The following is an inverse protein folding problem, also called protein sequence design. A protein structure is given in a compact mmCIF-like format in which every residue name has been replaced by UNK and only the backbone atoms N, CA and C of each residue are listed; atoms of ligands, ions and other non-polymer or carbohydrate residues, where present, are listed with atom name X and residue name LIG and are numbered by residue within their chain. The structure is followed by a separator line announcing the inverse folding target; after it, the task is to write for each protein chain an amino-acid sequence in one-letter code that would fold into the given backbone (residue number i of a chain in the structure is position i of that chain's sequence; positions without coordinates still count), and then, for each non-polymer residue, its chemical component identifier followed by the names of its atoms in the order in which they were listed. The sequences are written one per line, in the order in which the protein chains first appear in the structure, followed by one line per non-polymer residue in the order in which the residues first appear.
data_IF_878302863466
#
_entry.id   IF_878302863466
#
_cell.length_a   1.000
_cell.length_b   1.000
_cell.length_c   1.000
_cell.angle_alpha   90.00
_cell.angle_beta   90.00
_cell.angle_gamma   90.00
#
_symmetry.space_group_name_H-M   'P 1'
#
loop_
_entity.id
_entity.type
_entity.pdbx_description
1 polymer ?
#
# COMPACT_ATOMS: atom_id res chain seq x y z
N UNK A 1 -31.65 -10.40 -10.05
CA UNK A 1 -31.25 -8.99 -10.14
C UNK A 1 -30.07 -9.23 -10.50
N UNK A 2 -29.45 -7.94 -11.44
CA UNK A 2 -28.46 -7.87 -12.19
C UNK A 2 -27.44 -7.91 -11.52
N UNK A 3 -26.14 -7.74 -11.18
CA UNK A 3 -24.83 -7.89 -10.45
C UNK A 3 -24.82 -6.52 -10.58
N UNK A 4 -24.80 -5.50 -9.61
CA UNK A 4 -23.95 -4.04 -9.83
C UNK A 4 -22.37 -4.28 -10.13
N UNK A 5 -21.99 -3.60 -11.12
CA UNK A 5 -20.97 -3.71 -11.63
C UNK A 5 -20.51 -2.03 -12.05
N UNK A 6 -19.03 -2.23 -11.13
CA UNK A 6 -18.25 -0.63 -11.34
C UNK A 6 -17.09 -0.43 -12.27
N UNK A 7 -16.96 0.64 -12.24
CA UNK A 7 -16.00 0.75 -13.39
C UNK A 7 -14.73 2.24 -13.17
N UNK A 8 -13.73 2.28 -13.06
CA UNK A 8 -12.82 3.39 -13.04
C UNK A 8 -12.59 3.65 -14.24
N UNK A 9 -12.88 4.64 -14.88
CA UNK A 9 -12.21 5.07 -15.88
C UNK A 9 -10.94 6.35 -15.52
N UNK A 10 -9.73 5.62 -16.11
CA UNK A 10 -8.63 6.80 -16.05
C UNK A 10 -8.64 8.10 -17.46
N UNK A 11 -8.78 9.37 -17.03
CA UNK A 11 -8.21 10.53 -18.10
C UNK A 11 -7.27 11.08 -17.75
N UNK A 12 -6.35 11.07 -18.86
CA UNK A 12 -5.56 12.87 -19.20
C UNK A 12 -6.44 13.73 -19.21
N UNK A 13 -5.97 15.01 -19.27
CA UNK A 13 -7.12 16.26 -20.09
C UNK A 13 -7.36 15.89 -21.34
N UNK A 14 -5.96 15.80 -21.88
CA UNK A 14 -5.90 15.29 -23.59
C UNK A 14 -6.90 14.29 -23.62
N UNK A 15 -7.24 13.24 -23.11
CA UNK A 15 -7.82 12.25 -23.74
C UNK A 15 -9.49 12.36 -23.50
N UNK A 16 -9.32 13.23 -21.94
CA UNK A 16 -11.36 13.39 -22.05
C UNK A 16 -11.26 14.58 -23.28
N UNK A 17 -10.57 15.45 -23.45
CA UNK A 17 -10.94 16.74 -24.85
C UNK A 17 -11.72 15.65 -25.88
N UNK A 18 -10.74 14.35 -26.37
CA UNK A 18 -10.88 13.58 -27.42
C UNK A 18 -12.07 12.49 -27.18
N UNK A 19 -12.45 12.62 -25.77
CA UNK A 19 -13.58 11.22 -25.89
C UNK A 19 -14.82 12.20 -25.32
N UNK A 20 -15.09 13.56 -24.50
CA UNK A 20 -16.27 14.10 -23.80
C UNK A 20 -17.57 14.51 -24.89
N UNK A 21 -17.24 13.91 -25.76
CA UNK A 21 -18.59 13.98 -27.22
C UNK A 21 -19.76 12.95 -27.06
N UNK A 22 -18.62 11.73 -26.37
CA UNK A 22 -19.76 10.76 -25.97
C UNK A 22 -20.57 10.68 -24.78
N UNK A 23 -20.09 12.14 -24.32
CA UNK A 23 -21.32 12.37 -23.24
C UNK A 23 -21.87 13.20 -22.96
N UNK A 24 -23.21 13.81 -21.75
CA UNK A 24 -23.64 14.89 -21.59
C UNK A 24 -23.13 16.35 -21.63
N UNK A 25 -23.32 16.97 -22.70
CA UNK A 25 -22.45 18.65 -22.37
C UNK A 25 -22.55 19.07 -21.32
N UNK A 26 -23.15 18.79 -19.98
CA UNK A 26 -23.32 19.54 -19.05
C UNK A 26 -22.20 18.85 -18.06
N UNK A 27 -21.27 17.95 -18.75
CA UNK A 27 -19.89 16.98 -18.15
C UNK A 27 -18.79 17.69 -18.32
N UNK A 28 -19.21 18.16 -19.02
CA UNK A 28 -17.73 19.47 -19.19
C UNK A 28 -17.47 20.56 -17.52
N UNK A 29 -18.68 20.42 -17.11
CA UNK A 29 -18.50 21.55 -15.47
C UNK A 29 -18.22 21.06 -14.22
N UNK A 30 -18.30 19.42 -14.39
CA UNK A 30 -18.20 18.37 -13.35
C UNK A 30 -16.76 17.89 -13.66
N UNK A 31 -16.19 17.65 -15.13
CA UNK A 31 -14.89 16.58 -15.04
C UNK A 31 -14.34 17.23 -16.47
N UNK A 32 -12.53 17.47 -15.83
CA UNK A 32 -12.24 17.70 -17.32
C UNK A 32 -10.47 17.22 -17.29
N UNK A 33 -10.48 16.12 -16.78
CA UNK A 33 -9.27 14.95 -16.56
C UNK A 33 -7.96 15.70 -15.64
N UNK A 34 -8.16 16.54 -15.17
CA UNK A 34 -7.36 17.43 -14.25
C UNK A 34 -6.75 16.78 -13.19
N UNK A 35 -5.29 16.80 -12.54
CA UNK A 35 -5.02 15.81 -11.77
C UNK A 35 -5.85 15.65 -10.07
N UNK A 36 -5.76 14.00 -10.01
CA UNK A 36 -6.62 14.24 -8.67
C UNK A 36 -8.30 14.97 -9.10
N UNK A 37 -9.00 14.91 -9.72
CA UNK A 37 -10.12 15.31 -10.07
C UNK A 37 -10.75 14.04 -10.17
N UNK A 38 -12.19 13.47 -9.14
CA UNK A 38 -12.69 12.33 -9.51
C UNK A 38 -14.19 12.73 -9.24
N UNK A 39 -14.85 11.95 -10.64
CA UNK A 39 -16.40 12.29 -10.57
C UNK A 39 -16.99 11.08 -10.99
N UNK A 40 -18.36 10.58 -10.70
CA UNK A 40 -18.89 9.24 -10.31
C UNK A 40 -20.34 9.95 -10.92
N UNK A 41 -20.78 8.74 -11.92
CA UNK A 41 -22.05 8.60 -12.32
C UNK A 41 -22.62 7.26 -11.74
N UNK A 42 -23.41 7.19 -11.33
CA UNK A 42 -24.35 5.76 -10.91
C UNK A 42 -25.98 5.97 -11.72
N UNK A 43 -26.32 4.64 -12.13
CA UNK A 43 -27.75 3.64 -12.56
C UNK A 43 -27.76 2.80 -12.00
N UNK A 44 -28.89 2.34 -12.36
CA UNK A 44 -29.34 0.97 -11.58
C UNK A 44 -28.58 -0.11 -11.50
N UNK A 45 -27.22 -0.32 -12.25
CA UNK A 45 -26.57 -1.31 -12.37
C UNK A 45 -24.84 -1.51 -12.21
N UNK A 46 -25.04 -0.03 -12.66
CA UNK A 46 -23.30 0.55 -13.15
C UNK A 46 -22.88 1.99 -11.76
N UNK A 47 -22.10 1.93 -11.37
CA UNK A 47 -21.37 2.66 -10.67
C UNK A 47 -20.05 3.11 -11.83
N UNK A 48 -19.90 4.55 -12.34
CA UNK A 48 -18.99 4.76 -12.89
C UNK A 48 -17.92 5.76 -12.44
N UNK A 49 -16.87 5.78 -12.03
CA UNK A 49 -15.71 6.57 -11.44
C UNK A 49 -14.85 7.16 -12.40
N UNK A 50 -14.48 8.46 -13.02
CA UNK A 50 -14.43 9.20 -13.81
C UNK A 50 -12.58 9.59 -12.57
N UNK A 51 -11.24 9.23 -13.13
CA UNK A 51 -10.31 9.90 -12.38
C UNK A 51 -9.52 10.61 -13.63
N UNK A 52 -9.28 11.97 -13.27
CA UNK A 52 -8.13 12.83 -14.07
C UNK A 52 -6.60 12.43 -13.21
N UNK A 53 -6.11 12.10 -14.18
CA UNK A 53 -4.77 12.22 -14.16
C UNK A 53 -3.83 13.37 -14.39
N UNK A 54 -4.70 14.60 -14.90
CA UNK A 54 -3.72 15.61 -15.22
C UNK A 54 -3.05 15.44 -16.54
N UNK A 55 -1.53 15.88 -17.13
CA UNK A 55 -1.12 15.75 -17.97
C UNK A 55 -1.24 14.23 -18.68
N UNK A 56 -0.87 13.73 -19.60
CA UNK A 56 -0.69 12.34 -20.40
C UNK A 56 0.34 11.90 -19.90
N UNK A 57 1.45 12.63 -19.85
CA UNK A 57 2.76 12.13 -18.96
C UNK A 57 3.02 12.23 -17.66
N UNK A 58 3.18 11.49 -16.83
CA UNK A 58 2.89 11.50 -15.96
C UNK A 58 3.84 10.92 -14.92
N UNK A 59 4.84 11.23 -13.94
CA UNK A 59 5.62 10.47 -13.12
C UNK A 59 4.92 9.58 -12.16
N UNK A 60 6.00 8.57 -12.27
CA UNK A 60 5.27 6.78 -11.30
C UNK A 60 4.86 7.53 -10.20
N UNK A 61 5.73 8.44 -9.23
CA UNK A 61 5.25 8.72 -8.09
C UNK A 61 3.88 9.63 -7.98
N UNK A 62 3.94 10.45 -8.87
CA UNK A 62 2.59 11.27 -9.07
C UNK A 62 1.02 10.64 -9.09
N UNK A 63 1.52 9.07 -10.12
CA UNK A 63 0.28 8.06 -10.29
C UNK A 63 0.02 7.32 -8.88
N UNK A 64 0.90 7.15 -8.05
CA UNK A 64 0.54 6.40 -6.95
C UNK A 64 0.17 7.57 -6.03
N UNK A 65 0.43 8.45 -5.68
CA UNK A 65 -0.34 9.92 -5.18
C UNK A 65 -1.82 10.29 -5.86
N UNK A 66 -1.92 10.04 -7.16
CA UNK A 66 -3.40 10.13 -7.17
C UNK A 66 -4.09 9.01 -7.28
N UNK A 67 -3.53 7.33 -7.17
CA UNK A 67 -4.69 6.47 -6.70
C UNK A 67 -4.46 6.34 -5.18
N UNK A 68 -3.12 7.04 -4.14
CA UNK A 68 -3.76 7.00 -3.16
C UNK A 68 -5.07 8.21 -2.55
N UNK A 69 -4.48 9.40 -3.27
CA UNK A 69 -6.07 10.45 -2.84
C UNK A 69 -7.37 9.60 -3.38
N UNK A 70 -7.30 8.71 -4.72
CA UNK A 70 -8.76 8.42 -5.21
C UNK A 70 -9.87 7.39 -4.02
N UNK A 71 -8.89 6.49 -3.67
CA UNK A 71 -9.27 5.11 -2.72
C UNK A 71 -9.36 6.16 -1.02
N UNK A 72 -8.19 7.29 -0.64
CA UNK A 72 -8.95 7.89 0.46
C UNK A 72 -10.33 8.46 0.20
N UNK A 73 -10.32 9.12 -0.85
CA UNK A 73 -11.67 9.89 -1.12
C UNK A 73 -12.80 9.05 -1.31
N UNK A 74 -12.68 8.31 -1.96
CA UNK A 74 -13.71 7.45 -2.20
C UNK A 74 -14.55 6.07 -1.52
N UNK A 75 -13.66 5.36 -0.34
CA UNK A 75 -13.70 4.95 0.24
C UNK A 75 -14.88 4.41 1.09
N UNK A 76 -15.69 5.44 1.27
CA UNK A 76 -17.17 5.17 1.49
C UNK A 76 -17.83 5.09 0.14
N UNK A 77 -17.31 5.22 -1.33
CA UNK A 77 -18.26 4.95 -2.27
C UNK A 77 -18.15 4.00 -3.02
N UNK A 78 -16.74 3.73 -2.91
CA UNK A 78 -16.41 2.08 -3.51
C UNK A 78 -17.09 1.00 -2.73
N UNK A 79 -17.40 -0.26 -3.74
CA UNK A 79 -17.88 -1.34 -3.57
C UNK A 79 -16.87 -2.45 -3.29
N UNK A 80 -17.53 -3.36 -2.94
CA UNK A 80 -16.58 -4.42 -2.75
C UNK A 80 -17.35 -5.96 -3.72
N UNK A 81 -17.46 -5.26 -5.37
CA UNK A 81 -17.81 -5.83 -6.63
C UNK A 81 -16.69 -6.01 -7.55
N UNK A 82 -17.34 -6.55 -8.66
CA UNK A 82 -16.74 -6.76 -9.86
C UNK A 82 -16.57 -5.30 -10.60
N UNK A 83 -14.95 -4.64 -10.29
CA UNK A 83 -14.92 -3.44 -10.58
C UNK A 83 -13.91 -3.63 -12.23
N UNK A 84 -14.08 -3.02 -13.31
CA UNK A 84 -13.05 -2.81 -14.27
C UNK A 84 -12.31 -1.68 -14.01
N UNK A 85 -10.90 -1.42 -14.39
CA UNK A 85 -10.44 -0.20 -14.49
C UNK A 85 -10.08 -0.07 -16.02
N UNK A 86 -10.32 1.02 -16.43
CA UNK A 86 -10.06 1.22 -18.04
C UNK A 86 -9.20 2.45 -18.00
N UNK A 87 -8.20 1.90 -18.88
CA UNK A 87 -7.02 2.90 -19.16
C UNK A 87 -6.48 3.14 -20.79
N UNK A 88 -6.30 4.29 -21.45
CA UNK A 88 -5.67 4.36 -22.47
C UNK A 88 -4.88 5.24 -22.70
N UNK A 89 -4.22 5.61 -21.42
CA UNK A 89 -3.48 6.67 -21.29
C UNK A 89 -1.80 6.35 -20.50
N UNK A 90 -2.43 5.34 -19.40
CA UNK A 90 -1.18 4.91 -19.27
C UNK A 90 -0.05 3.53 -19.73
N UNK A 91 1.31 3.66 -19.46
CA UNK A 91 2.16 2.01 -19.90
C UNK A 91 1.58 1.27 -18.82
N UNK A 92 2.58 -0.13 -19.04
CA UNK A 92 2.44 -0.61 -18.05
C UNK A 92 3.15 -0.56 -16.41
N UNK A 93 4.36 0.65 -16.68
CA UNK A 93 4.55 0.79 -15.31
C UNK A 93 4.24 2.24 -14.41
N UNK A 94 3.22 2.76 -15.30
CA UNK A 94 2.54 3.71 -14.76
C UNK A 94 1.12 3.39 -14.06
N UNK A 95 0.36 2.28 -14.51
CA UNK A 95 -0.94 1.18 -14.87
C UNK A 95 -0.38 0.51 -13.20
N UNK A 96 0.87 0.55 -12.97
CA UNK A 96 1.24 -0.80 -11.42
C UNK A 96 1.21 0.78 -10.37
N UNK A 97 2.26 1.88 -10.91
CA UNK A 97 1.82 2.65 -9.87
C UNK A 97 0.76 3.45 -9.45
N UNK A 98 -0.07 3.69 -10.12
CA UNK A 98 -1.81 3.97 -10.23
C UNK A 98 -1.99 3.06 -9.25
N UNK A 99 -2.25 1.65 -9.65
CA UNK A 99 -2.78 0.48 -8.90
C UNK A 99 -2.11 0.19 -7.50
N UNK A 100 -0.82 0.60 -7.29
CA UNK A 100 -0.52 0.71 -5.92
C UNK A 100 -0.84 1.76 -4.92
N UNK A 101 -0.51 3.19 -5.61
CA UNK A 101 -1.48 4.11 -5.21
C UNK A 101 -2.90 3.92 -4.98
N UNK A 102 -3.87 3.23 -5.04
CA UNK A 102 -5.27 2.60 -4.82
C UNK A 102 -5.08 1.70 -3.38
N UNK A 103 -3.90 1.06 -3.24
CA UNK A 103 -3.89 0.15 -2.30
C UNK A 103 -3.29 0.70 -1.31
N UNK A 104 -2.36 1.48 -1.17
CA UNK A 104 -1.69 2.67 -0.42
C UNK A 104 -2.91 3.66 0.32
N UNK A 105 -3.85 3.71 -0.84
CA UNK A 105 -5.02 5.02 0.11
C UNK A 105 -5.84 4.21 1.27
N UNK A 106 -5.89 3.18 0.78
CA UNK A 106 -6.83 2.32 2.07
C UNK A 106 -6.02 2.26 3.61
N UNK A 107 -4.97 2.80 4.06
CA UNK A 107 -4.09 2.59 4.99
C UNK A 107 -5.17 3.79 6.05
N UNK A 108 -5.63 2.92 7.03
CA UNK A 108 -6.27 3.84 8.27
C UNK A 108 -5.47 3.20 9.68
N UNK A 109 -5.08 3.71 10.58
CA UNK A 109 -4.71 3.39 11.64
C UNK A 109 -5.76 3.33 12.94
N UNK A 110 -5.45 2.46 13.32
CA UNK A 110 -4.56 0.76 13.18
C UNK A 110 -5.05 0.27 11.80
N UNK A 111 -4.87 -0.72 11.18
CA UNK A 111 -4.81 -0.88 9.36
C UNK A 111 -5.87 -2.35 10.11
N UNK A 112 -6.88 -2.15 9.46
CA UNK A 112 -8.21 -3.54 9.94
C UNK A 112 -8.37 -3.53 7.78
N UNK A 113 -7.63 -4.11 7.43
CA UNK A 113 -8.67 -4.12 5.77
C UNK A 113 -9.81 -4.14 5.60
N UNK A 114 -10.44 -3.41 5.98
CA UNK A 114 -12.18 -3.04 6.17
C UNK A 114 -12.48 -2.01 4.48
N UNK A 115 -11.16 -1.26 4.14
CA UNK A 115 -11.14 -0.91 2.88
C UNK A 115 -12.16 -1.84 2.26
N UNK A 116 -13.27 -1.26 1.16
CA UNK A 116 -13.66 -2.55 -0.32
C UNK A 116 -12.63 -2.97 -1.31
N UNK A 117 -11.45 -2.49 -1.55
CA UNK A 117 -10.33 -3.39 -1.96
C UNK A 117 -9.53 -4.86 -1.11
N UNK A 118 -9.93 -4.46 -0.11
CA UNK A 118 -9.05 -5.55 0.70
C UNK A 118 -9.73 -6.93 1.05
N UNK A 119 -11.22 -6.26 0.17
CA UNK A 119 -12.79 -7.40 0.93
C UNK A 119 -12.64 -8.83 -0.36
N UNK A 120 -12.81 -9.87 0.10
CA UNK A 120 -12.71 -11.14 -1.27
C UNK A 120 -13.78 -10.87 -2.37
N UNK A 121 -14.63 -10.12 -2.12
CA UNK A 121 -15.95 -10.08 -2.83
C UNK A 121 -15.46 -8.77 -4.38
N UNK A 122 -14.40 -8.16 -4.00
CA UNK A 122 -13.96 -6.96 -4.89
C UNK A 122 -13.19 -7.75 -5.79
N UNK A 123 -13.29 -8.00 -7.04
CA UNK A 123 -12.38 -8.59 -8.47
C UNK A 123 -12.22 -7.27 -9.35
N UNK A 124 -11.18 -7.55 -9.45
CA UNK A 124 -10.56 -6.52 -10.73
C UNK A 124 -10.79 -7.59 -11.93
N UNK A 125 -11.60 -6.81 -13.05
CA UNK A 125 -11.89 -7.65 -14.05
C UNK A 125 -11.49 -7.75 -15.42
N UNK A 126 -11.12 -8.66 -15.92
CA UNK A 126 -10.08 -8.29 -17.43
C UNK A 126 -8.90 -8.08 -16.87
N UNK A 127 -8.36 -8.63 -15.81
CA UNK A 127 -6.59 -8.18 -15.13
C UNK A 127 -6.33 -9.26 -15.05
N UNK A 128 -6.74 -10.22 -15.75
CA UNK A 128 -6.02 -11.68 -15.14
C UNK A 128 -4.49 -11.57 -15.43
N UNK A 129 -4.12 -11.17 -16.49
CA UNK A 129 -2.67 -11.14 -16.77
C UNK A 129 -1.38 -10.64 -15.72
N UNK A 130 -2.00 -9.73 -14.85
CA UNK A 130 -1.40 -8.54 -14.34
C UNK A 130 -1.76 -9.52 -12.38
N UNK A 131 -2.53 -10.34 -12.24
CA UNK A 131 -2.66 -11.17 -11.02
C UNK A 131 -1.09 -11.05 -10.01
N UNK A 132 -0.35 -11.15 -10.87
CA UNK A 132 1.28 -11.45 -9.83
C UNK A 132 1.80 -10.39 -9.67
N UNK A 133 1.35 -9.16 -10.39
CA UNK A 133 1.74 -7.63 -9.89
C UNK A 133 1.15 -7.17 -9.13
N UNK A 134 -0.32 -7.49 -8.77
CA UNK A 134 -1.24 -7.30 -7.91
C UNK A 134 -0.73 -7.88 -6.76
N UNK A 135 -0.29 -8.76 -6.72
CA UNK A 135 0.01 -9.78 -5.07
C UNK A 135 1.24 -9.26 -4.90
N UNK A 136 1.99 -8.84 -5.66
CA UNK A 136 3.20 -7.87 -4.84
C UNK A 136 3.67 -7.01 -4.52
N UNK A 137 2.16 -5.85 -5.38
CA UNK A 137 1.71 -4.82 -4.65
C UNK A 137 1.25 -5.27 -3.34
N UNK A 138 -0.35 -5.61 -2.83
CA UNK A 138 -0.90 -6.22 -1.71
C UNK A 138 0.78 -6.13 -0.61
N UNK A 139 1.26 -7.07 -1.30
CA UNK A 139 2.12 -7.86 -0.19
C UNK A 139 3.29 -6.44 0.26
N UNK A 140 3.53 -5.45 -0.21
CA UNK A 140 4.16 -4.41 -0.42
C UNK A 140 3.79 -3.58 0.61
N UNK A 141 2.10 -3.06 0.23
CA UNK A 141 1.19 -2.46 1.01
C UNK A 141 1.50 -3.14 2.85
N UNK A 142 0.75 -4.17 2.76
CA UNK A 142 0.73 -4.67 3.64
C UNK A 142 1.93 -4.33 4.69
N UNK A 143 3.02 -4.73 4.29
CA UNK A 143 4.55 -4.61 4.94
C UNK A 143 4.89 -3.42 5.31
N UNK A 144 4.46 -1.98 4.59
CA UNK A 144 4.23 -0.32 4.39
C UNK A 144 3.09 -0.64 5.92
N UNK A 145 2.15 -1.01 5.73
CA UNK A 145 0.96 -0.72 6.89
C UNK A 145 1.51 -1.29 8.09
N UNK A 146 1.97 -2.60 8.41
CA UNK A 146 2.90 -2.75 9.40
C UNK A 146 3.90 -2.03 9.90
N UNK A 147 5.04 -1.80 9.05
CA UNK A 147 5.47 -0.63 9.64
C UNK A 147 5.00 0.98 10.10
N UNK A 148 3.76 1.34 9.51
CA UNK A 148 3.62 2.66 9.87
C UNK A 148 2.14 2.36 10.90
N UNK A 149 1.70 1.01 10.96
CA UNK A 149 1.22 1.18 12.45
C UNK A 149 1.86 1.23 13.98
N UNK A 150 3.28 0.16 13.35
CA UNK A 150 3.83 0.18 14.56
C UNK A 150 5.13 1.81 14.75
N UNK A 151 5.03 2.76 14.05
CA UNK A 151 5.33 3.70 14.01
C UNK A 151 4.27 5.09 14.80
N UNK A 152 2.71 4.55 14.71
CA UNK A 152 2.09 4.91 15.10
C UNK A 152 1.54 5.07 16.58
N UNK A 153 1.90 3.51 16.82
CA UNK A 153 1.88 2.73 18.25
C UNK A 153 2.21 4.43 19.34
N UNK A 154 1.34 4.65 20.18
CA UNK A 154 1.53 5.14 21.50
C UNK A 154 2.71 4.52 21.74
N UNK A 155 3.34 6.30 23.06
CA UNK A 155 5.09 5.70 23.16
C UNK A 155 4.90 4.48 24.20
N UNK A 156 4.12 4.39 24.73
CA UNK A 156 3.89 2.95 25.90
C UNK A 156 3.92 2.16 25.27
N UNK A 157 3.73 1.53 24.25
CA UNK A 157 3.30 0.23 23.19
C UNK A 157 5.22 0.32 22.29
N UNK A 158 5.58 1.20 22.17
CA UNK A 158 6.87 1.36 21.75
C UNK A 158 7.98 0.67 22.42
N UNK A 159 7.60 -0.32 22.90
CA UNK A 159 9.04 -1.10 23.88
C UNK A 159 9.47 -2.50 22.99
N UNK A 160 10.68 -2.53 23.87
CA UNK A 160 11.81 -3.53 23.23
C UNK A 160 11.38 -4.88 23.01
N UNK A 161 10.50 -4.68 24.40
CA UNK A 161 9.54 -6.40 24.23
C UNK A 161 8.26 -6.61 23.58
N UNK A 162 7.98 -6.04 23.44
CA UNK A 162 6.65 -5.76 22.23
C UNK A 162 6.72 -5.70 20.63
N UNK A 163 7.98 -4.97 20.55
CA UNK A 163 8.89 -5.34 19.21
C UNK A 163 9.08 -6.27 18.79
N UNK A 164 9.76 -7.21 19.55
CA UNK A 164 10.61 -8.48 19.89
C UNK A 164 9.42 -9.22 19.65
N UNK A 165 8.34 -9.42 20.17
CA UNK A 165 7.23 -9.95 20.69
C UNK A 165 6.60 -10.42 18.66
N UNK A 166 5.86 -8.99 18.41
CA UNK A 166 5.62 -8.17 17.41
C UNK A 166 6.71 -9.22 16.05
N UNK A 167 7.90 -9.25 16.07
CA UNK A 167 8.83 -9.44 15.23
C UNK A 167 8.84 -11.42 15.36
N UNK A 168 8.74 -11.82 16.83
CA UNK A 168 8.85 -13.24 16.53
C UNK A 168 7.74 -13.79 15.68
N UNK A 169 6.46 -13.34 16.11
CA UNK A 169 5.43 -13.78 15.56
C UNK A 169 4.72 -13.47 14.03
N UNK A 170 5.64 -12.47 13.39
CA UNK A 170 5.92 -12.19 12.55
C UNK A 170 6.99 -12.83 11.69
N UNK A 171 8.36 -13.18 11.79
CA UNK A 171 8.53 -14.47 11.91
C UNK A 171 8.08 -15.46 11.46
N UNK A 172 7.30 -16.24 12.28
CA UNK A 172 6.50 -17.21 12.16
C UNK A 172 5.53 -17.31 11.24
N UNK A 173 5.15 -15.95 11.14
CA UNK A 173 3.87 -16.14 9.76
C UNK A 173 4.60 -15.68 8.29
N UNK A 174 5.89 -15.78 8.42
CA UNK A 174 6.17 -15.42 6.97
C UNK A 174 7.62 -16.28 6.77
N UNK A 175 7.72 -17.47 7.55
CA UNK A 175 9.04 -18.07 7.43
C UNK A 175 10.50 -17.80 7.87
N UNK A 176 10.58 -16.73 8.49
CA UNK A 176 11.66 -16.11 8.44
C UNK A 176 12.40 -16.54 9.65
N UNK A 177 13.89 -17.03 9.59
CA UNK A 177 14.92 -17.12 10.85
C UNK A 177 14.75 -16.00 11.59
N UNK A 178 14.10 -15.78 12.95
CA UNK A 178 14.32 -14.80 13.86
C UNK A 178 15.25 -15.24 14.77
N UNK A 179 16.29 -14.18 15.21
CA UNK A 179 17.24 -14.37 16.08
C UNK A 179 17.48 -13.00 17.19
N UNK A 180 17.40 -12.85 18.57
CA UNK A 180 17.33 -11.86 19.27
C UNK A 180 18.35 -11.84 20.25
N UNK A 181 19.21 -10.91 20.12
CA UNK A 181 20.37 -10.72 21.13
C UNK A 181 19.78 -9.99 22.15
N UNK A 182 20.17 -10.58 23.78
CA UNK A 182 20.28 -10.08 24.69
C UNK A 182 21.29 -8.91 24.81
N UNK A 183 21.35 -8.17 25.92
CA UNK A 183 22.89 -7.71 26.40
C UNK A 183 24.32 -8.05 26.42
N UNK A 184 23.90 -9.71 26.58
CA UNK A 184 25.33 -10.89 27.34
C UNK A 184 25.82 -10.98 25.71
N UNK A 185 25.05 -11.32 25.41
CA UNK A 185 25.02 -11.53 23.61
C UNK A 185 25.50 -10.62 22.68
N UNK A 186 25.47 -9.63 22.95
CA UNK A 186 25.44 -8.23 21.86
C UNK A 186 27.26 -8.06 22.67
N UNK A 187 27.27 -8.17 23.85
CA UNK A 187 28.60 -8.00 24.56
C UNK A 187 29.48 -9.34 23.91
N UNK A 188 29.10 -10.36 23.89
CA UNK A 188 29.99 -11.27 23.06
C UNK A 188 30.36 -11.19 21.66
N UNK A 189 28.52 -10.66 21.23
CA UNK A 189 29.13 -10.29 19.69
C UNK A 189 30.01 -8.92 19.07
N UNK A 190 30.68 -8.22 20.32
CA UNK A 190 31.48 -6.94 20.18
C UNK A 190 30.49 -5.49 19.30
N UNK A 191 28.58 -6.43 19.80
CA UNK A 191 27.89 -5.17 19.82
C UNK A 191 28.51 -3.83 20.64
N UNK A 192 29.55 -3.61 20.99
CA UNK A 192 29.84 -2.22 22.29
C UNK A 192 29.02 -0.91 21.93
N UNK A 193 29.62 -0.19 20.62
CA UNK A 193 28.63 1.15 20.18
C UNK A 193 26.87 1.05 20.42
N UNK A 194 25.84 -0.39 19.90
CA UNK A 194 25.17 -0.35 20.07
C UNK A 194 24.69 -0.67 21.82
N UNK A 195 25.22 -1.53 22.78
CA UNK A 195 25.04 -1.43 24.14
C UNK A 195 25.41 0.28 24.59
N UNK A 196 26.46 1.03 24.32
CA UNK A 196 26.99 2.26 25.01
C UNK A 196 25.70 3.41 24.58
N UNK A 197 25.13 3.24 23.36
CA UNK A 197 23.73 3.92 23.01
C UNK A 197 22.47 3.64 24.06
N UNK A 198 22.53 2.77 24.67
CA UNK A 198 21.21 1.77 25.25
C UNK A 198 21.91 2.06 26.37
N UNK A 199 22.39 2.11 26.95
CA UNK A 199 23.53 2.62 29.02
C UNK A 199 22.47 3.89 29.81
N UNK A 200 21.67 4.54 28.94
CA UNK A 200 21.03 5.50 29.29
C UNK A 200 19.48 5.16 29.52
N UNK A 201 18.79 4.11 28.98
CA UNK A 201 17.60 3.28 28.83
C UNK A 201 17.03 2.30 30.04
N UNK A 202 15.93 2.45 30.29
CA UNK A 202 15.64 1.87 31.73
C UNK A 202 15.01 0.63 30.83
N UNK A 203 14.99 -0.03 29.41
CA UNK A 203 14.68 -1.17 28.42
C UNK A 203 15.64 -1.46 28.49
N UNK A 204 15.80 -2.91 28.32
CA UNK A 204 17.06 -4.14 28.12
C UNK A 204 16.94 -3.41 26.64
N UNK A 205 18.89 -3.61 26.24
CA UNK A 205 18.85 -3.68 25.12
C UNK A 205 18.65 -5.11 24.52
N UNK A 206 17.92 -5.28 23.21
CA UNK A 206 17.62 -6.35 22.24
C UNK A 206 18.17 -5.52 20.80
N UNK A 207 18.83 -6.63 20.25
CA UNK A 207 19.25 -6.87 18.64
C UNK A 207 18.61 -7.82 18.25
N UNK A 208 17.11 -7.70 17.33
CA UNK A 208 16.78 -8.28 16.60
C UNK A 208 17.12 -8.12 14.85
N UNK A 209 17.33 -9.92 14.74
CA UNK A 209 17.52 -10.04 13.30
C UNK A 209 16.75 -10.88 13.02
N UNK A 210 16.16 -10.84 11.49
CA UNK A 210 14.96 -11.55 10.79
C UNK A 210 15.78 -11.77 9.55
N UNK A 211 16.25 -13.27 9.18
CA UNK A 211 16.84 -13.73 7.96
C UNK A 211 15.75 -14.52 7.14
N UNK A 212 15.64 -13.82 5.72
CA UNK A 212 14.99 -14.51 4.82
C UNK A 212 15.95 -15.35 3.30
N UNK A 213 15.54 -16.86 3.65
CA UNK A 213 16.22 -17.91 2.98
C UNK A 213 15.53 -18.25 2.06
N UNK A 214 16.59 -17.60 0.88
CA UNK A 214 15.85 -17.53 -0.90
C UNK A 214 15.69 -19.35 -1.73
N UNK A 215 16.21 -20.09 -0.89
CA UNK A 215 16.34 -21.38 -1.09
C UNK A 215 17.36 -21.62 -2.24
N UNK A 216 17.98 -20.86 -2.66
CA UNK A 216 19.65 -20.82 -3.30
C UNK A 216 20.81 -20.55 -2.46
N UNK A 217 21.33 -21.80 -2.40
CA UNK A 217 22.40 -22.16 -1.57
C UNK A 217 23.20 -20.98 -1.87
N UNK A 218 23.84 -19.76 -0.80
CA UNK A 218 25.01 -18.75 -0.74
C UNK A 218 24.38 -17.54 -0.66
N UNK A 219 23.03 -17.34 -1.35
CA UNK A 219 22.16 -15.73 -1.31
C UNK A 219 21.27 -15.86 0.30
N UNK A 220 22.02 -15.16 1.38
CA UNK A 220 21.28 -14.78 2.53
C UNK A 220 20.53 -13.14 1.88
N UNK A 221 19.40 -12.79 2.20
CA UNK A 221 19.67 -11.05 2.36
C UNK A 221 19.14 -10.57 3.77
N UNK A 222 19.83 -10.41 4.55
CA UNK A 222 20.07 -10.43 5.72
C UNK A 222 19.38 -8.95 5.90
N UNK A 223 18.17 -8.04 6.41
CA UNK A 223 18.17 -7.15 6.47
C UNK A 223 18.09 -6.93 7.90
N UNK A 224 18.90 -5.68 8.54
CA UNK A 224 18.94 -5.79 10.34
C UNK A 224 18.07 -4.15 10.23
N UNK A 225 17.30 -4.14 11.36
CA UNK A 225 16.33 -3.55 11.72
C UNK A 225 17.17 -2.72 13.28
N UNK A 226 16.99 -1.26 12.66
CA UNK A 226 18.06 -0.38 13.59
C UNK A 226 17.03 0.44 14.73
N UNK A 227 16.81 -0.19 15.97
CA UNK A 227 15.73 0.39 16.74
C UNK A 227 16.31 1.87 17.38
N UNK A 228 16.51 2.85 16.24
CA UNK A 228 17.11 4.56 16.97
C UNK A 228 15.61 4.77 18.18
N UNK A 229 16.00 5.18 19.09
CA UNK A 229 15.04 6.30 20.07
C UNK A 229 15.57 7.32 19.68
N UNK A 230 14.88 8.35 19.24
CA UNK A 230 14.70 9.70 19.92
C UNK A 230 14.35 9.63 21.02
N UNK A 231 15.63 10.18 21.47
CA UNK A 231 15.84 11.06 23.06
C UNK A 231 14.68 11.33 23.69
#
# INVERSE_FOLDING_TARGET
MSKLIQHIHIHSEASWMAHKSAYPHAMDKFFSGRQNESFVITSENEIIFFLGIGGSSCAESTLVDIGHKFAYDNREKLLATSTYLHHDVLDSTGFESLWMGFYLGTYEYPFTASHPLWNDEFRWEGLENHMAGLAKIKAICEGQFMCMDWLNKPANYKRTSLLNAFLEEKSEEYDLQYTSFDRKECERHGLGAFLAVNQGSSQEASFTILEYHCGTKGVSCNRAGRQMRLI
#
